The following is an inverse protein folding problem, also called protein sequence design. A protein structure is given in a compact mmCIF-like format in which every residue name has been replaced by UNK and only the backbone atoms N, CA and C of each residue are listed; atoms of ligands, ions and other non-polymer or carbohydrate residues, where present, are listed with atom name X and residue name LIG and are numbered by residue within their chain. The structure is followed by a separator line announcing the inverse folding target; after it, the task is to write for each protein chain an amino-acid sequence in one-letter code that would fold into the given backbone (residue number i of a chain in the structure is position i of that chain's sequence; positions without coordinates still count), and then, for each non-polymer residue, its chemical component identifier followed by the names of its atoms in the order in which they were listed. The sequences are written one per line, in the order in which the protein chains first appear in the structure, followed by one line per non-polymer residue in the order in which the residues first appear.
data_IF_538621629706
#
_entry.id   IF_538621629706
#
_cell.length_a   1.000
_cell.length_b   1.000
_cell.length_c   1.000
_cell.angle_alpha   90.00
_cell.angle_beta   90.00
_cell.angle_gamma   90.00
#
_symmetry.space_group_name_H-M   'P 1'
#
loop_
_entity.id
_entity.type
_entity.pdbx_description
1 polymer ?
#
# COMPACT_ATOMS: atom_id res chain seq x y z
N UNK A 1 -0.33 -7.63 9.75
CA UNK A 1 -0.88 -7.71 8.12
C UNK A 1 -0.64 -6.44 7.24
N UNK A 2 -1.08 -4.39 8.26
CA UNK A 2 -0.70 -3.70 7.84
C UNK A 2 0.10 -3.63 7.08
N UNK A 3 1.37 -3.77 7.32
CA UNK A 3 3.38 -3.48 6.80
C UNK A 3 3.03 -4.13 5.57
N UNK A 4 2.50 -5.92 5.31
CA UNK A 4 2.89 -6.67 3.91
C UNK A 4 1.14 -5.79 2.88
N UNK A 5 0.30 -5.26 3.45
CA UNK A 5 -0.37 -4.53 2.92
C UNK A 5 -0.23 -3.31 2.05
N UNK A 6 0.64 -2.81 3.01
CA UNK A 6 1.97 -1.50 2.74
C UNK A 6 2.69 -1.98 1.57
N UNK A 7 3.36 -2.97 1.76
CA UNK A 7 4.63 -3.30 0.48
C UNK A 7 3.76 -3.46 -0.26
N UNK A 8 3.10 -4.64 -0.10
CA UNK A 8 2.41 -5.18 -1.69
C UNK A 8 1.71 -4.18 -2.58
N UNK A 9 1.47 -3.31 -2.07
CA UNK A 9 0.62 -2.18 -2.37
C UNK A 9 1.30 -1.55 -3.10
N UNK A 10 2.79 -0.81 -2.26
CA UNK A 10 3.47 0.00 -2.79
C UNK A 10 4.62 -0.59 -4.27
N UNK A 11 4.74 -2.30 -4.10
CA UNK A 11 5.05 -3.02 -5.05
C UNK A 11 4.54 -2.69 -6.55
N UNK A 12 2.86 -2.73 -6.33
CA UNK A 12 2.43 -3.07 -7.10
C UNK A 12 1.64 -1.81 -7.68
N UNK A 13 1.99 -0.48 -7.00
CA UNK A 13 1.70 0.78 -7.90
C UNK A 13 3.12 0.77 -8.64
N UNK A 14 4.26 1.04 -8.43
CA UNK A 14 6.00 1.13 -8.49
C UNK A 14 5.74 0.12 -10.02
N UNK A 15 5.19 -0.65 -9.85
CA UNK A 15 5.51 -2.00 -11.28
C UNK A 15 4.06 -1.58 -11.78
N UNK A 16 3.28 -0.54 -11.99
CA UNK A 16 1.73 -0.17 -12.56
C UNK A 16 3.12 1.14 -13.05
N UNK A 17 3.37 2.33 -12.42
CA UNK A 17 3.93 3.03 -12.80
C UNK A 17 5.38 2.85 -14.15
N UNK A 18 5.92 1.78 -13.83
CA UNK A 18 6.81 1.09 -14.92
C UNK A 18 6.23 0.85 -16.28
N UNK A 19 5.56 0.13 -16.14
CA UNK A 19 4.57 -0.49 -17.15
C UNK A 19 4.20 0.62 -17.96
N UNK A 20 3.61 1.83 -17.26
CA UNK A 20 2.98 3.11 -18.05
C UNK A 20 4.02 4.26 -18.39
N UNK A 21 5.71 3.84 -18.00
CA UNK A 21 6.43 4.85 -18.47
C UNK A 21 7.07 4.14 -19.84
N UNK A 22 6.29 3.05 -20.46
CA UNK A 22 6.97 1.94 -21.37
C UNK A 22 8.67 1.54 -21.44
N UNK A 23 8.93 1.53 -20.06
CA UNK A 23 9.84 1.28 -19.23
C UNK A 23 10.03 -0.32 -19.42
N UNK A 24 8.62 -0.94 -18.79
CA UNK A 24 8.88 -2.54 -19.23
C UNK A 24 7.79 -2.74 -20.25
N UNK A 25 8.54 -2.65 -21.68
CA UNK A 25 7.82 -2.51 -22.65
C UNK A 25 7.05 -4.15 -23.11
N UNK A 26 5.68 -4.15 -23.70
CA UNK A 26 5.30 -5.05 -24.34
C UNK A 26 4.06 -4.14 -24.79
N UNK A 27 3.59 -4.06 -25.98
CA UNK A 27 2.24 -3.21 -26.74
C UNK A 27 1.25 -3.76 -25.20
N UNK A 28 1.11 -4.96 -25.58
CA UNK A 28 0.24 -5.77 -24.92
C UNK A 28 -0.17 -5.51 -23.36
N UNK A 29 0.61 -4.61 -22.68
CA UNK A 29 0.82 -4.73 -21.15
C UNK A 29 0.58 -3.31 -21.22
N UNK A 30 0.84 -2.05 -22.00
CA UNK A 30 0.50 -0.88 -21.77
C UNK A 30 -1.19 -0.71 -20.88
N UNK A 31 -1.67 -1.65 -21.62
CA UNK A 31 -3.13 -1.27 -21.03
C UNK A 31 -3.79 -2.28 -19.70
N UNK A 32 -2.41 -2.97 -19.62
CA UNK A 32 -2.32 -3.95 -18.19
C UNK A 32 -1.98 -2.75 -17.32
N UNK A 33 -1.41 -1.93 -17.15
CA UNK A 33 -1.13 -1.14 -16.12
C UNK A 33 -1.86 -0.07 -15.12
N UNK A 34 -2.65 -0.15 -15.88
CA UNK A 34 -4.12 0.73 -15.04
C UNK A 34 -4.48 -0.19 -13.74
N UNK A 35 -5.05 -1.33 -14.08
CA UNK A 35 -5.26 -1.99 -12.93
C UNK A 35 -4.35 -2.19 -11.88
N UNK A 36 -3.04 -2.42 -12.23
CA UNK A 36 -1.93 -2.29 -10.96
C UNK A 36 -2.27 -1.06 -9.86
N UNK A 37 -1.98 0.08 -11.07
CA UNK A 37 -2.32 1.42 -9.79
C UNK A 37 -3.48 1.29 -9.15
N UNK A 38 -4.67 1.05 -9.71
CA UNK A 38 -5.94 0.79 -9.29
C UNK A 38 -5.42 0.19 -7.75
N UNK A 39 -5.14 -1.17 -8.10
CA UNK A 39 -5.13 -2.05 -6.95
C UNK A 39 -4.20 -1.97 -6.12
N UNK A 40 -3.20 -1.37 -6.46
CA UNK A 40 -2.21 -0.69 -5.74
C UNK A 40 -2.65 0.06 -4.54
N UNK A 41 -3.04 1.15 -5.50
CA UNK A 41 -3.90 2.49 -4.23
C UNK A 41 -4.89 1.80 -3.67
N UNK A 42 -5.55 1.01 -3.92
CA UNK A 42 -6.62 0.69 -2.98
C UNK A 42 -5.96 -0.06 -1.76
N UNK A 43 -5.14 -1.32 -2.17
CA UNK A 43 -4.51 -1.62 -1.13
C UNK A 43 -3.23 -0.80 -0.23
N UNK A 44 -2.76 0.42 -0.73
CA UNK A 44 -1.80 0.93 -0.15
C UNK A 44 -1.94 1.87 0.88
N UNK A 45 -3.75 2.52 0.63
CA UNK A 45 -4.45 3.20 1.91
C UNK A 45 -4.89 2.68 3.54
N UNK A 46 -5.13 1.48 3.05
CA UNK A 46 -4.94 1.13 4.80
C UNK A 46 -4.12 0.44 5.14
N UNK A 47 -2.76 0.03 4.06
CA UNK A 47 -1.24 -0.04 4.91
C UNK A 47 -0.76 1.15 5.75
N UNK A 48 -1.11 2.15 4.77
CA UNK A 48 -0.63 3.53 5.32
C UNK A 48 -1.27 3.97 6.53
N UNK A 49 -2.55 3.75 6.37
CA UNK A 49 -3.44 4.17 7.46
C UNK A 49 -3.10 3.17 8.86
N UNK A 50 -2.75 1.87 8.82
CA UNK A 50 -1.83 1.25 9.76
C UNK A 50 -0.61 1.37 10.18
N UNK A 51 0.03 1.74 9.36
CA UNK A 51 1.63 2.23 9.57
C UNK A 51 1.36 3.36 10.36
N UNK A 52 1.07 4.14 10.20
CA UNK A 52 0.55 6.04 10.67
C UNK A 52 0.27 5.63 11.94
N UNK A 53 -0.65 4.92 12.33
CA UNK A 53 -1.53 4.80 13.35
C UNK A 53 -0.03 3.68 14.81
N UNK A 54 0.87 2.93 13.69
CA UNK A 54 1.54 2.55 14.53
C UNK A 54 2.78 3.10 14.82
N UNK A 55 2.93 3.67 13.69
CA UNK A 55 4.20 5.23 14.21
C UNK A 55 3.68 6.07 15.41
N UNK A 56 2.66 6.15 15.55
CA UNK A 56 2.24 7.40 16.33
C UNK A 56 1.78 6.59 17.81
N UNK A 57 1.53 5.21 17.85
CA UNK A 57 1.75 4.59 19.19
C UNK A 57 3.09 3.83 19.31
N UNK A 58 4.03 4.11 18.39
CA UNK A 58 5.84 3.83 18.70
C UNK A 58 6.29 4.59 19.76
N UNK A 59 5.57 6.28 18.93
CA UNK A 59 6.38 7.23 19.74
C UNK A 59 5.07 7.50 21.39
N UNK A 60 4.20 7.23 21.75
CA UNK A 60 3.62 6.96 22.82
C UNK A 60 3.25 8.32 23.18
N UNK A 61 2.62 8.78 22.37
CA UNK A 61 1.46 10.18 22.11
C UNK A 61 0.51 9.96 22.93
N UNK A 62 -0.21 10.68 24.03
CA UNK A 62 -0.85 10.43 24.45
C UNK A 62 -2.47 10.24 24.17
N UNK A 63 -3.44 8.93 23.56
CA UNK A 63 -4.60 9.15 23.67
C UNK A 63 -3.90 8.06 22.38
N UNK A 64 -3.12 7.42 22.26
CA UNK A 64 -2.99 6.25 21.04
C UNK A 64 -2.82 5.23 21.63
N UNK A 65 -3.52 3.80 21.57
CA UNK A 65 -2.92 2.82 22.38
C UNK A 65 -3.07 1.46 21.10
N UNK A 66 -2.63 0.79 21.18
CA UNK A 66 -2.48 -0.37 20.36
C UNK A 66 -3.68 -1.35 20.37
N UNK A 67 -4.25 -0.98 21.52
CA UNK A 67 -5.87 -1.80 21.35
C UNK A 67 -6.52 -0.83 20.86
N UNK A 68 -6.56 -0.07 20.20
CA UNK A 68 -7.18 0.78 19.21
C UNK A 68 -7.24 -0.09 17.98
N UNK A 69 -6.14 -0.58 17.49
CA UNK A 69 -6.04 -1.24 16.24
C UNK A 69 -6.83 -2.54 16.58
N UNK A 70 -7.97 -2.89 16.15
CA UNK A 70 -8.62 -4.26 15.76
C UNK A 70 -7.90 -5.46 14.94
N UNK A 71 -7.43 -6.03 16.17
CA UNK A 71 -6.80 -7.72 16.11
C UNK A 71 -8.18 -8.21 15.31
N UNK A 72 -7.46 -8.66 14.35
CA UNK A 72 -8.50 -9.95 13.18
C UNK A 72 -8.21 -10.82 13.84
N UNK A 73 -8.47 -11.55 14.73
CA UNK A 73 -8.93 -13.50 14.39
C UNK A 73 -9.23 -13.80 13.39
#
# INVERSE_FOLDING_TARGET
LAMLLFTAGSVLITVGVLIKLDYITSDVWLDRGIPFLVLGSIMFIPGAYHLYLAYYAYYKYPGYEFSMIPEWD
#
